data_IF_871653249884
#
_entry.id   IF_871653249884
#
_cell.length_a   1.000
_cell.length_b   1.000
_cell.length_c   1.000
_cell.angle_alpha   90.00
_cell.angle_beta   90.00
_cell.angle_gamma   90.00
#
_symmetry.space_group_name_H-M   'P 1'
#
loop_
_entity.id
_entity.type
_entity.pdbx_description
1 polymer ?
#
# COMPACT_ATOMS: atom_id res chain seq x y z
N UNK A 1 17.84 20.10 -0.32
CA UNK A 1 18.74 18.69 0.01
C UNK A 1 17.87 17.73 -0.43
N UNK A 2 18.42 16.32 -0.85
CA UNK A 2 17.40 15.27 -1.44
C UNK A 2 17.12 14.00 -0.93
N UNK A 3 16.40 13.27 -0.54
CA UNK A 3 16.32 12.13 0.36
C UNK A 3 15.51 11.18 -0.56
N UNK A 4 15.63 9.71 -0.10
CA UNK A 4 14.94 8.57 -1.10
C UNK A 4 13.88 8.38 0.50
N UNK A 5 12.49 8.46 -0.10
CA UNK A 5 11.57 8.75 0.72
C UNK A 5 10.21 7.39 -0.31
N UNK A 6 9.42 6.67 0.47
CA UNK A 6 8.58 6.22 -0.06
C UNK A 6 7.11 6.93 -0.31
N UNK A 7 6.62 6.46 -1.53
CA UNK A 7 5.65 7.41 -2.50
C UNK A 7 4.21 7.63 -1.57
N UNK A 8 4.06 6.90 -0.38
CA UNK A 8 2.80 7.13 0.88
C UNK A 8 3.51 8.66 1.77
N UNK A 9 4.91 8.22 1.95
CA UNK A 9 5.30 9.66 2.72
C UNK A 9 5.23 10.73 1.89
N UNK A 10 5.12 11.24 0.29
CA UNK A 10 5.10 12.46 -0.57
C UNK A 10 3.54 12.95 0.37
N UNK A 11 2.91 11.86 -0.25
CA UNK A 11 1.55 11.94 -0.21
C UNK A 11 1.09 12.43 1.17
N UNK A 12 1.76 11.61 2.61
CA UNK A 12 0.95 11.89 3.69
C UNK A 12 1.67 12.81 4.40
N UNK A 13 2.87 13.42 4.07
CA UNK A 13 3.38 14.43 4.83
C UNK A 13 3.51 15.82 3.70
N UNK A 14 3.46 15.37 2.58
CA UNK A 14 4.28 17.17 1.27
C UNK A 14 4.86 17.59 1.48
N UNK A 15 4.94 18.77 1.37
CA UNK A 15 6.33 20.19 1.04
C UNK A 15 7.73 19.34 0.52
N UNK A 16 7.36 18.66 -0.36
CA UNK A 16 8.68 18.31 -1.32
C UNK A 16 8.02 17.65 -2.81
N UNK A 17 9.37 18.43 -3.29
CA UNK A 17 9.17 17.93 -4.47
C UNK A 17 9.30 16.74 -5.44
N UNK A 18 8.81 15.70 -5.97
CA UNK A 18 9.52 14.12 -6.37
C UNK A 18 9.93 14.64 -8.02
N UNK A 19 11.73 14.46 -7.58
CA UNK A 19 12.30 14.58 -8.90
C UNK A 19 12.42 13.17 -9.66
N UNK A 20 12.20 12.26 -9.42
CA UNK A 20 12.14 10.75 -9.90
C UNK A 20 11.32 10.09 -8.89
N UNK A 21 11.51 8.90 -9.61
CA UNK A 21 10.96 7.62 -9.40
C UNK A 21 11.56 6.60 -8.95
N UNK A 22 12.21 5.76 -8.26
CA UNK A 22 13.56 5.06 -8.31
C UNK A 22 12.91 3.38 -9.23
N UNK A 23 13.38 3.12 -10.24
CA UNK A 23 12.83 1.90 -11.34
C UNK A 23 12.59 0.42 -10.47
N UNK A 24 11.71 -0.11 -10.61
CA UNK A 24 11.04 -1.32 -10.01
C UNK A 24 12.22 -2.62 -9.91
N UNK A 25 12.98 -2.29 -11.49
CA UNK A 25 13.54 -3.05 -11.55
C UNK A 25 15.00 -3.06 -11.01
N UNK A 26 15.39 -2.00 -10.49
CA UNK A 26 16.70 -1.86 -9.78
C UNK A 26 16.73 -2.10 -8.17
N UNK A 27 15.46 -2.61 -7.75
CA UNK A 27 15.64 -3.35 -5.93
C UNK A 27 14.50 -4.36 -6.15
N UNK A 28 14.87 -4.45 -5.15
CA UNK A 28 13.71 -5.99 -4.34
C UNK A 28 12.45 -5.43 -4.72
N UNK A 29 11.24 -5.63 -4.96
CA UNK A 29 9.88 -5.38 -4.40
C UNK A 29 9.39 -5.33 -3.39
N UNK A 30 8.93 -3.93 -3.05
CA UNK A 30 8.53 -3.97 -1.81
C UNK A 30 7.24 -4.15 -1.84
N UNK A 31 6.96 -5.16 -0.71
CA UNK A 31 5.15 -5.88 -0.23
C UNK A 31 5.16 -5.49 1.21
N UNK A 32 3.50 -5.15 1.36
CA UNK A 32 3.19 -5.05 2.52
C UNK A 32 2.31 -6.07 2.91
N UNK A 33 2.63 -7.16 3.48
CA UNK A 33 1.67 -8.87 3.78
C UNK A 33 0.78 -7.92 4.45
N UNK A 34 -0.28 -8.78 4.85
CA UNK A 34 -1.95 -8.63 5.87
C UNK A 34 -2.22 -9.89 5.82
N UNK A 35 -2.22 -10.67 6.81
CA UNK A 35 -2.83 -11.89 7.20
C UNK A 35 -3.96 -11.89 8.43
N UNK A 36 -4.98 -12.79 8.55
CA UNK A 36 -5.61 -12.60 9.45
C UNK A 36 -5.23 -13.91 10.61
N UNK A 37 -5.03 -13.34 12.05
CA UNK A 37 -4.27 -14.46 12.78
C UNK A 37 -5.12 -15.28 13.35
N UNK A 38 -4.37 -16.52 13.60
CA UNK A 38 -4.92 -17.71 13.49
C UNK A 38 -5.43 -17.97 14.66
N UNK A 39 -5.74 -17.18 15.93
CA UNK A 39 -6.52 -17.13 17.00
C UNK A 39 -7.34 -16.11 17.29
N UNK A 40 -7.41 -15.20 16.12
CA UNK A 40 -8.99 -14.05 16.05
C UNK A 40 -10.53 -14.73 16.55
N UNK A 41 -10.66 -14.32 17.22
CA UNK A 41 -12.10 -14.24 17.75
C UNK A 41 -13.02 -13.54 16.41
N UNK A 42 -12.71 -13.16 15.26
CA UNK A 42 -13.00 -12.10 14.64
C UNK A 42 -12.65 -12.47 13.12
N UNK A 43 -12.28 -13.86 12.88
CA UNK A 43 -11.81 -14.24 11.48
C UNK A 43 -12.39 -14.03 10.26
N UNK A 44 -13.82 -14.46 10.40
CA UNK A 44 -14.83 -14.42 9.49
C UNK A 44 -14.87 -12.19 8.79
N UNK A 45 -14.99 -12.03 9.47
CA UNK A 45 -14.94 -10.38 9.71
C UNK A 45 -13.29 -9.67 9.00
N UNK A 46 -12.20 -10.24 9.93
CA UNK A 46 -10.85 -9.81 9.44
C UNK A 46 -11.37 -10.08 7.95
N UNK A 47 -11.42 -11.11 7.55
CA UNK A 47 -11.06 -11.75 6.26
C UNK A 47 -12.04 -11.40 5.19
N UNK A 48 -13.15 -10.82 5.15
CA UNK A 48 -14.34 -10.15 4.78
C UNK A 48 -13.26 -8.30 4.40
N UNK A 49 -13.27 -7.97 6.05
CA UNK A 49 -12.39 -6.68 5.41
C UNK A 49 -11.19 -6.73 4.89
N UNK A 50 -10.30 -8.02 4.77
CA UNK A 50 -8.88 -7.81 3.75
C UNK A 50 -10.06 -7.92 2.12
N UNK A 51 -10.69 -8.80 1.89
CA UNK A 51 -10.77 -9.21 0.52
C UNK A 51 -11.51 -7.55 0.35
N UNK A 52 -12.65 -6.95 1.02
CA UNK A 52 -13.21 -5.69 0.66
C UNK A 52 -11.91 -4.86 0.35
N UNK A 53 -11.00 -4.52 1.20
CA UNK A 53 -9.82 -3.44 1.06
C UNK A 53 -9.12 -4.15 -0.18
N UNK A 54 -9.12 -5.15 -0.92
CA UNK A 54 -8.10 -5.93 -1.95
C UNK A 54 -9.00 -5.44 -3.29
N UNK A 55 -10.44 -5.81 -3.18
CA UNK A 55 -11.52 -6.07 -4.50
C UNK A 55 -12.28 -4.82 -4.66
N UNK A 56 -12.32 -4.22 -3.28
CA UNK A 56 -13.60 -2.99 -3.82
C UNK A 56 -12.94 -1.87 -4.79
N UNK A 57 -13.90 -1.25 -5.24
CA UNK A 57 -13.05 -0.46 -6.55
C UNK A 57 -12.71 0.96 -5.78
N UNK A 58 -13.79 1.42 -4.51
CA UNK A 58 -13.34 2.96 -3.85
C UNK A 58 -12.10 2.86 -2.68
N UNK A 59 -12.35 1.39 -2.45
CA UNK A 59 -11.00 0.98 -1.58
C UNK A 59 -9.54 0.38 -1.99
N UNK A 60 -9.81 0.59 -3.74
CA UNK A 60 -8.14 0.52 -4.26
C UNK A 60 -7.91 1.95 -4.45
N UNK A 61 -9.14 2.49 -5.32
CA UNK A 61 -8.95 4.05 -5.34
C UNK A 61 -8.22 4.43 -4.54
N UNK A 62 -8.82 4.56 -2.65
CA UNK A 62 -7.47 4.84 -1.33
C UNK A 62 -6.63 4.35 -1.62
N UNK A 63 -6.23 3.26 -1.78
CA UNK A 63 -4.50 2.98 -1.73
C UNK A 63 -4.06 4.16 -3.01
N UNK A 64 -4.19 3.85 -4.06
CA UNK A 64 -3.95 4.51 -4.81
C UNK A 64 -3.86 5.91 -4.51
N UNK A 65 -4.34 6.66 -4.08
CA UNK A 65 -4.50 7.80 -3.52
C UNK A 65 -3.07 8.21 -2.35
N UNK A 66 -3.01 7.51 -1.48
CA UNK A 66 -2.05 7.53 -1.09
C UNK A 66 -1.11 6.53 -1.43
N UNK A 67 -0.36 6.78 -2.62
CA UNK A 67 1.10 6.13 -2.99
C UNK A 67 0.92 4.85 -2.97
N UNK A 68 0.28 3.77 -2.63
CA UNK A 68 0.41 2.50 -3.23
C UNK A 68 -0.45 1.40 -3.54
N UNK A 69 0.43 0.52 -4.37
CA UNK A 69 -0.13 -0.29 -5.56
C UNK A 69 -0.72 -1.53 -5.04
N UNK A 70 -1.53 -2.30 -5.26
CA UNK A 70 -2.33 -3.38 -5.25
C UNK A 70 -1.37 -4.62 -5.63
N UNK A 71 -1.00 -5.47 -5.10
CA UNK A 71 -0.67 -6.45 -6.12
C UNK A 71 -1.54 -7.29 -6.72
N UNK A 72 -0.90 -7.29 -8.08
CA UNK A 72 -1.92 -8.33 -8.85
C UNK A 72 -1.26 -9.42 -9.39
N UNK A 73 -1.91 -10.80 -9.00
CA UNK A 73 -1.90 -11.44 -9.52
C UNK A 73 -2.20 -12.23 -10.90
#
# INVERSE_FOLDING_TARGET
DVAFVYSSDVYRFGGVKVIGVVPNDTHKKIIYPAAVCTDSKQAEAAAEFLDWATTDADAKKLWQEWGFELVTE
#
